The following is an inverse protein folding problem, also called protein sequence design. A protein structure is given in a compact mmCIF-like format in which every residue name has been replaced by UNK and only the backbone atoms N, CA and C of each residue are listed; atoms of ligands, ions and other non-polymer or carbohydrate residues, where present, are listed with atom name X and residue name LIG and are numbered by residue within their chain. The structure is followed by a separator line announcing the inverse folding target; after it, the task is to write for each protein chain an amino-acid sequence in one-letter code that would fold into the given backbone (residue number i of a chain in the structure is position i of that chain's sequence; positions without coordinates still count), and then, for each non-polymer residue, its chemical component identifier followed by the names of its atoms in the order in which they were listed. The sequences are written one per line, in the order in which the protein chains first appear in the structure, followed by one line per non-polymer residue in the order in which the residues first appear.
data_IF_885237034665
#
_entry.id   IF_885237034665
#
_cell.length_a   1.000
_cell.length_b   1.000
_cell.length_c   1.000
_cell.angle_alpha   90.00
_cell.angle_beta   90.00
_cell.angle_gamma   90.00
#
_symmetry.space_group_name_H-M   'P 1'
#
loop_
_entity.id
_entity.type
_entity.pdbx_description
1 polymer ?
#
# COMPACT_ATOMS: atom_id res chain seq x y z
N UNK A 1 -20.64 18.41 12.82
CA UNK A 1 -21.96 17.22 12.34
C UNK A 1 -21.59 16.31 11.63
N UNK A 2 -21.22 15.76 11.64
CA UNK A 2 -20.26 14.32 11.02
C UNK A 2 -21.48 13.47 11.11
N UNK A 3 -21.65 12.74 10.07
CA UNK A 3 -22.61 11.84 9.91
C UNK A 3 -21.95 10.33 10.22
N UNK A 4 -22.65 9.85 11.34
CA UNK A 4 -21.92 8.65 11.68
C UNK A 4 -22.34 7.12 11.06
N UNK A 5 -22.63 7.66 9.63
CA UNK A 5 -23.22 6.62 8.65
C UNK A 5 -21.73 5.45 8.03
N UNK A 6 -20.76 6.69 7.31
CA UNK A 6 -19.84 5.84 6.80
C UNK A 6 -18.77 4.61 7.34
N UNK A 7 -18.40 5.55 8.94
CA UNK A 7 -17.77 4.46 9.34
C UNK A 7 -18.55 2.73 9.41
N UNK A 8 -19.20 2.59 9.73
CA UNK A 8 -19.55 1.32 10.13
C UNK A 8 -19.72 0.00 8.64
N UNK A 9 -20.39 1.35 7.22
CA UNK A 9 -19.81 0.76 5.87
C UNK A 9 -18.43 -0.04 5.86
N UNK A 10 -17.64 1.45 6.06
CA UNK A 10 -16.42 0.85 5.71
C UNK A 10 -15.71 -0.48 6.69
N UNK A 11 -16.25 -0.07 7.94
CA UNK A 11 -15.63 -1.37 9.09
C UNK A 11 -15.86 -3.07 8.48
N UNK A 12 -17.26 -3.49 7.72
CA UNK A 12 -17.57 -4.46 6.85
C UNK A 12 -16.95 -4.33 5.45
N UNK A 13 -16.73 -3.81 4.74
CA UNK A 13 -15.46 -3.75 3.56
C UNK A 13 -14.37 -4.07 3.60
N UNK A 14 -13.24 -3.62 4.77
CA UNK A 14 -12.34 -4.12 5.75
C UNK A 14 -11.72 -5.88 5.77
N UNK A 15 -12.57 -6.16 6.58
CA UNK A 15 -12.04 -7.59 6.33
C UNK A 15 -12.45 -8.16 4.83
N UNK A 16 -13.62 -7.54 4.05
CA UNK A 16 -14.19 -7.97 2.61
C UNK A 16 -12.60 -7.71 1.61
N UNK A 17 -11.75 -6.89 2.12
CA UNK A 17 -10.37 -6.78 1.18
C UNK A 17 -9.78 -8.26 1.58
N UNK A 18 -9.61 -8.24 2.84
CA UNK A 18 -8.42 -9.58 3.31
C UNK A 18 -8.86 -11.13 2.60
N UNK A 19 -10.49 -10.52 3.02
CA UNK A 19 -10.69 -12.16 2.40
C UNK A 19 -11.37 -12.09 1.05
N UNK A 20 -11.24 -11.35 0.46
CA UNK A 20 -11.29 -11.32 -1.06
C UNK A 20 -9.94 -11.49 -1.90
N UNK A 21 -8.55 -10.93 -1.06
CA UNK A 21 -7.37 -11.39 -1.82
C UNK A 21 -7.07 -12.59 -1.67
N UNK A 22 -7.80 -13.22 -0.19
CA UNK A 22 -7.28 -14.42 0.16
C UNK A 22 -8.04 -15.51 -0.63
N UNK A 23 -9.17 -15.41 -1.09
CA UNK A 23 -10.25 -16.05 -2.66
C UNK A 23 -9.44 -15.80 -3.56
N UNK A 24 -8.97 -14.56 -4.38
CA UNK A 24 -8.73 -14.25 -5.71
C UNK A 24 -7.58 -14.91 -5.75
N UNK A 25 -6.18 -14.31 -5.26
CA UNK A 25 -4.93 -14.96 -5.67
C UNK A 25 -4.75 -16.43 -5.84
N UNK A 26 -5.08 -17.54 -5.08
CA UNK A 26 -5.13 -18.97 -5.61
C UNK A 26 -5.60 -19.20 -6.85
N UNK A 27 -6.66 -18.47 -7.22
CA UNK A 27 -7.40 -18.67 -9.01
C UNK A 27 -6.38 -17.64 -9.67
N UNK A 28 -6.11 -16.68 -9.68
CA UNK A 28 -5.15 -15.58 -10.01
C UNK A 28 -3.87 -16.80 -10.58
N UNK A 29 -3.13 -17.35 -9.08
CA UNK A 29 -1.94 -18.12 -9.42
C UNK A 29 -1.83 -19.29 -10.21
N UNK A 30 -3.48 -19.83 -10.85
CA UNK A 30 -3.80 -20.78 -11.71
C UNK A 30 -3.79 -20.15 -13.06
N UNK A 31 -3.70 -19.06 -13.40
CA UNK A 31 -3.98 -18.31 -14.70
C UNK A 31 -5.09 -17.41 -14.88
N UNK A 32 -6.12 -17.64 -13.92
CA UNK A 32 -7.65 -16.83 -13.93
C UNK A 32 -7.68 -15.59 -14.39
N UNK A 33 -7.60 -15.15 -15.39
CA UNK A 33 -7.70 -14.12 -16.20
C UNK A 33 -9.52 -13.48 -15.44
N UNK A 34 -10.33 -13.85 -15.25
CA UNK A 34 -11.33 -13.53 -14.59
C UNK A 34 -11.56 -13.11 -12.60
N UNK A 35 -10.40 -14.10 -12.34
CA UNK A 35 -10.19 -13.67 -10.88
C UNK A 35 -9.10 -12.34 -10.62
N UNK A 36 -8.84 -12.39 -12.13
CA UNK A 36 -7.36 -11.18 -11.78
C UNK A 36 -8.37 -9.72 -12.00
N UNK A 37 -9.13 -10.19 -13.15
CA UNK A 37 -9.79 -8.69 -13.25
C UNK A 37 -10.90 -8.11 -12.14
N UNK A 38 -11.48 -9.12 -11.40
CA UNK A 38 -12.23 -8.81 -10.42
C UNK A 38 -10.98 -8.45 -9.30
N UNK A 39 -10.28 -8.80 -9.08
CA UNK A 39 -9.08 -8.26 -8.43
C UNK A 39 -8.74 -7.00 -8.62
N UNK A 40 -8.18 -6.95 -9.54
CA UNK A 40 -8.04 -5.82 -10.08
C UNK A 40 -9.06 -3.92 -9.72
N UNK A 41 -10.24 -4.70 -10.15
CA UNK A 41 -11.35 -4.09 -9.50
C UNK A 41 -11.79 -3.32 -7.90
N UNK A 42 -11.20 -4.75 -7.11
CA UNK A 42 -11.51 -4.41 -5.77
C UNK A 42 -10.14 -3.78 -5.44
N UNK A 43 -9.09 -3.52 -6.11
CA UNK A 43 -7.76 -2.98 -5.34
C UNK A 43 -7.43 -1.86 -5.98
N UNK A 44 -7.77 -1.62 -7.43
CA UNK A 44 -7.37 -0.83 -8.10
C UNK A 44 -7.43 0.55 -7.94
N UNK A 45 -8.62 1.02 -6.79
CA UNK A 45 -8.32 2.24 -6.33
C UNK A 45 -7.94 2.13 -5.26
N UNK A 46 -7.26 1.40 -4.13
CA UNK A 46 -6.46 1.40 -3.29
C UNK A 46 -5.11 1.84 -3.98
N UNK A 47 -4.79 1.16 -4.83
CA UNK A 47 -3.20 1.20 -5.48
C UNK A 47 -3.12 2.59 -5.77
N UNK A 48 -4.04 3.06 -6.51
CA UNK A 48 -4.59 4.74 -7.56
C UNK A 48 -4.26 5.14 -6.49
N UNK A 49 -5.16 5.39 -5.37
CA UNK A 49 -4.79 6.06 -4.12
C UNK A 49 -3.13 6.47 -3.62
N UNK A 50 -2.82 5.03 -3.28
CA UNK A 50 -1.43 5.14 -2.65
C UNK A 50 -0.08 5.47 -3.46
N UNK A 51 -0.90 5.33 -4.60
CA UNK A 51 0.95 6.01 -6.17
C UNK A 51 0.92 7.44 -5.70
N UNK A 52 -0.47 7.81 -6.03
CA UNK A 52 -1.07 9.09 -5.99
C UNK A 52 -0.38 10.37 -4.94
N UNK A 53 -0.13 9.32 -3.87
CA UNK A 53 0.65 10.22 -2.56
C UNK A 53 1.89 10.40 -2.51
N UNK A 54 2.79 9.62 -3.15
CA UNK A 54 4.00 9.68 -3.52
C UNK A 54 4.63 10.04 -5.02
N UNK A 55 3.84 9.93 -6.26
CA UNK A 55 3.90 10.16 -7.13
C UNK A 55 2.80 11.14 -7.80
N UNK A 56 2.94 12.93 -8.39
CA UNK A 56 2.90 13.46 -9.09
C UNK A 56 2.13 13.35 -10.28
N UNK A 57 2.97 12.80 -11.44
CA UNK A 57 3.06 12.66 -12.55
C UNK A 57 1.55 12.01 -12.79
N UNK A 58 0.50 12.37 -13.40
CA UNK A 58 -0.47 10.93 -14.00
C UNK A 58 0.05 10.05 -14.64
N UNK A 59 1.01 10.35 -16.26
CA UNK A 59 1.37 9.08 -16.82
C UNK A 59 2.02 8.28 -16.00
N UNK A 60 2.98 8.64 -15.20
CA UNK A 60 3.39 7.52 -14.71
C UNK A 60 2.98 7.35 -13.02
N UNK A 61 1.70 7.17 -12.89
CA UNK A 61 0.63 6.67 -11.95
C UNK A 61 0.21 5.33 -12.34
N UNK A 62 -0.53 6.22 -14.00
CA UNK A 62 -0.75 5.15 -14.72
C UNK A 62 0.00 3.85 -14.90
N UNK A 63 0.93 3.98 -15.40
CA UNK A 63 2.41 3.12 -15.62
C UNK A 63 2.79 2.49 -14.62
N UNK A 64 2.79 2.71 -13.21
CA UNK A 64 3.10 2.06 -11.95
C UNK A 64 2.23 1.21 -11.59
N UNK A 65 0.78 1.67 -11.81
CA UNK A 65 -0.40 0.75 -11.35
C UNK A 65 -0.07 -0.34 -12.64
N UNK A 66 0.10 -0.24 -13.69
CA UNK A 66 -0.05 -1.09 -14.77
C UNK A 66 1.17 -2.42 -13.96
N UNK A 67 2.22 -1.67 -14.07
CA UNK A 67 3.81 -2.45 -13.52
C UNK A 67 3.04 -3.20 -12.64
N UNK A 68 2.67 -2.69 -11.12
CA UNK A 68 2.44 -3.32 -9.91
C UNK A 68 1.40 -4.11 -10.18
N UNK A 69 0.42 -4.27 -10.82
CA UNK A 69 -0.69 -5.45 -11.50
C UNK A 69 -0.33 -6.43 -12.05
N UNK A 70 0.78 -5.93 -13.39
CA UNK A 70 1.60 -6.61 -13.84
C UNK A 70 2.36 -7.42 -13.13
N UNK A 71 2.98 -6.99 -12.20
CA UNK A 71 4.22 -7.82 -10.83
C UNK A 71 3.48 -8.25 -10.35
N UNK A 72 2.05 -8.38 -9.89
CA UNK A 72 0.76 -9.40 -8.89
C UNK A 72 0.77 -10.75 -9.87
N UNK A 73 0.23 -10.05 -10.98
CA UNK A 73 -0.18 -11.43 -11.90
C UNK A 73 0.57 -12.34 -12.39
N UNK A 74 2.26 -11.97 -12.08
CA UNK A 74 3.71 -12.83 -12.50
C UNK A 74 3.90 -13.36 -11.01
N UNK A 75 3.47 -13.20 -9.93
CA UNK A 75 4.42 -13.33 -8.85
C UNK A 75 3.06 -13.82 -8.16
N UNK A 76 1.51 -14.19 -8.10
CA UNK A 76 0.48 -14.82 -7.67
C UNK A 76 0.72 -15.96 -6.76
N UNK A 77 1.60 -16.61 -7.42
CA UNK A 77 1.73 -17.91 -6.51
C UNK A 77 2.81 -17.53 -5.18
N UNK A 78 3.52 -16.76 -4.96
CA UNK A 78 3.30 -16.02 -4.20
C UNK A 78 2.62 -15.28 -3.06
N UNK A 79 1.76 -14.76 -3.60
CA UNK A 79 0.68 -14.24 -2.62
C UNK A 79 -0.51 -14.83 -2.51
N UNK A 80 -0.40 -16.31 -3.17
CA UNK A 80 -1.89 -17.56 -2.75
C UNK A 80 -0.88 -17.80 -1.65
N UNK A 81 0.60 -18.04 -1.49
CA UNK A 81 0.92 -18.47 -0.28
C UNK A 81 0.95 -17.80 1.09
N UNK A 82 1.06 -16.14 0.82
CA UNK A 82 1.10 -15.40 1.77
C UNK A 82 0.25 -15.41 3.01
N UNK A 83 0.72 -15.73 4.02
CA UNK A 83 -0.29 -15.41 5.16
C UNK A 83 -1.39 -14.16 5.59
N UNK A 84 -0.45 -12.66 4.91
CA UNK A 84 -1.22 -11.76 4.90
C UNK A 84 -1.79 -11.05 3.72
N UNK A 85 -2.62 -11.97 2.64
CA UNK A 85 -2.40 -11.62 1.10
C UNK A 85 -2.71 -9.91 0.63
N UNK A 86 -3.05 -8.97 1.97
CA UNK A 86 -3.18 -7.90 1.04
C UNK A 86 -2.16 -7.03 1.81
N UNK A 87 -1.10 -7.46 2.60
CA UNK A 87 -0.08 -6.92 2.73
C UNK A 87 1.21 -7.22 1.98
N UNK A 88 1.16 -8.83 0.72
CA UNK A 88 1.65 -8.84 -0.25
C UNK A 88 1.42 -7.70 -1.24
N UNK A 89 0.43 -8.44 -1.22
CA UNK A 89 -0.19 -6.76 -2.27
C UNK A 89 0.29 -5.83 -2.17
N UNK A 90 0.83 -5.10 -0.99
CA UNK A 90 1.07 -3.62 -0.68
C UNK A 90 2.61 -4.06 -1.16
N UNK A 91 3.47 -5.11 -1.08
CA UNK A 91 4.87 -5.16 -0.89
C UNK A 91 4.95 -4.95 -2.28
N UNK A 92 4.27 -5.95 -3.09
CA UNK A 92 4.43 -6.24 -4.31
C UNK A 92 4.35 -4.45 -4.95
N UNK A 93 3.07 -3.47 -4.74
CA UNK A 93 3.03 -2.28 -5.27
C UNK A 93 4.34 -1.70 -4.50
N UNK A 94 4.81 -1.47 -2.92
CA UNK A 94 5.90 -0.70 -2.99
C UNK A 94 7.35 -1.14 -3.51
N UNK A 95 7.28 -2.37 -3.62
CA UNK A 95 8.77 -2.67 -4.38
C UNK A 95 8.76 -2.22 -6.28
N UNK A 96 7.21 -1.97 -6.27
CA UNK A 96 6.96 -1.27 -8.05
C UNK A 96 7.57 0.28 -7.72
N UNK A 97 7.17 0.66 -7.19
CA UNK A 97 7.34 2.04 -6.55
C UNK A 97 8.51 2.68 -6.09
N UNK A 98 9.85 1.47 -5.48
CA UNK A 98 10.90 1.20 -5.36
C UNK A 98 11.64 1.53 -6.41
N UNK A 99 11.29 0.48 -7.71
CA UNK A 99 11.97 -0.02 -8.95
C UNK A 99 11.73 1.30 -10.25
N UNK A 100 10.49 2.10 -9.86
CA UNK A 100 10.35 3.12 -10.97
C UNK A 100 10.81 4.85 -11.11
N UNK A 101 11.38 4.75 -9.65
CA UNK A 101 12.24 5.74 -8.53
C UNK A 101 13.61 5.77 -9.89
N UNK A 102 14.17 5.63 -11.05
CA UNK A 102 15.07 5.79 -11.58
C UNK A 102 14.91 7.36 -12.95
N UNK A 103 13.49 7.63 -12.57
CA UNK A 103 13.02 8.70 -14.02
C UNK A 103 12.89 9.99 -12.85
N UNK A 104 12.79 10.34 -11.70
CA UNK A 104 12.21 11.53 -10.77
C UNK A 104 12.24 11.79 -9.52
N UNK A 105 13.02 13.30 -9.42
CA UNK A 105 13.39 13.84 -8.64
C UNK A 105 13.03 14.23 -7.41
N UNK A 106 12.85 14.34 -6.18
CA UNK A 106 12.13 14.27 -4.76
C UNK A 106 10.69 14.20 -4.02
N UNK A 107 10.09 14.77 -2.92
CA UNK A 107 11.06 15.37 -1.37
C UNK A 107 10.70 14.19 -0.33
N UNK A 108 9.33 13.59 -0.47
CA UNK A 108 8.71 12.69 0.49
C UNK A 108 8.74 11.14 0.56
N UNK A 109 9.67 10.72 -0.59
CA UNK A 109 9.38 9.31 -1.33
C UNK A 109 10.59 8.61 -0.61
N UNK A 110 11.93 9.38 -0.32
CA UNK A 110 12.57 8.34 -0.44
C UNK A 110 13.18 7.40 0.89
N UNK A 111 12.94 8.39 2.19
CA UNK A 111 12.64 7.60 3.32
C UNK A 111 11.79 7.18 3.84
N UNK A 112 10.67 7.29 3.27
CA UNK A 112 9.65 6.41 3.34
C UNK A 112 10.06 4.98 2.82
N UNK A 113 9.42 5.11 1.07
CA UNK A 113 10.49 3.49 0.60
C UNK A 113 11.65 2.61 1.11
N UNK A 114 13.05 3.84 1.61
CA UNK A 114 13.89 3.27 2.10
C UNK A 114 13.68 1.80 3.26
N UNK A 115 12.20 2.32 3.70
CA UNK A 115 11.77 1.45 4.95
C UNK A 115 12.02 0.03 4.23
N UNK A 116 11.92 -0.97 5.50
CA UNK A 116 11.57 -2.47 5.34
C UNK A 116 10.14 -2.91 5.12
N UNK A 117 9.83 -4.26 4.62
CA UNK A 117 8.28 -4.78 5.07
C UNK A 117 8.30 -4.65 6.57
N UNK A 118 7.24 -4.46 6.91
CA UNK A 118 5.71 -3.87 6.55
C UNK A 118 5.70 -2.92 6.46
N UNK A 119 6.71 -1.88 7.33
CA UNK A 119 6.51 -0.37 7.33
C UNK A 119 6.45 0.85 6.57
N UNK A 120 7.07 0.51 5.59
CA UNK A 120 6.79 1.32 4.42
C UNK A 120 5.30 0.59 3.68
N UNK A 121 4.60 -0.26 3.62
CA UNK A 121 3.54 -0.52 3.11
C UNK A 121 2.65 -0.09 4.15
N UNK A 122 2.73 -0.15 5.43
CA UNK A 122 2.21 0.53 6.48
C UNK A 122 1.86 2.39 6.48
N UNK A 123 3.13 2.98 6.30
CA UNK A 123 3.13 4.49 6.25
C UNK A 123 2.26 4.96 5.05
N UNK A 124 2.26 3.85 3.66
CA UNK A 124 1.48 4.23 2.42
C UNK A 124 0.06 4.44 2.85
N UNK A 125 -0.24 3.37 3.32
CA UNK A 125 -1.56 3.33 4.06
C UNK A 125 -2.20 4.58 4.56
N UNK A 126 -1.68 5.11 5.63
CA UNK A 126 -1.58 6.27 6.70
C UNK A 126 -1.44 7.18 5.73
N UNK A 127 -0.63 7.62 4.98
CA UNK A 127 -0.50 8.64 4.15
C UNK A 127 -1.70 8.48 2.77
N UNK A 128 -1.78 7.85 2.53
CA UNK A 128 -3.17 7.65 1.15
C UNK A 128 -4.58 8.42 2.17
N UNK A 129 -4.47 8.02 3.53
CA UNK A 129 -5.90 9.06 4.44
C UNK A 129 -6.98 8.25 4.32
N UNK A 130 -6.82 7.24 3.39
CA UNK A 130 -8.41 6.41 3.14
C UNK A 130 -8.50 5.76 4.07
N UNK A 131 -7.73 5.46 5.17
CA UNK A 131 -7.34 4.00 6.29
C UNK A 131 -7.28 4.83 7.50
N UNK A 132 -7.71 4.39 8.27
CA UNK A 132 -7.56 4.78 9.90
C UNK A 132 -6.59 3.60 10.56
N UNK A 133 -5.81 3.74 11.61
CA UNK A 133 -4.94 3.53 12.08
C UNK A 133 -5.31 1.60 12.21
N UNK A 134 -7.15 1.51 13.31
CA UNK A 134 -7.44 0.22 13.27
C UNK A 134 -7.51 -0.71 11.77
N UNK A 135 -8.12 0.32 11.19
CA UNK A 135 -8.20 -0.14 9.85
C UNK A 135 -7.30 -1.03 9.12
N UNK A 136 -5.77 -0.23 9.03
CA UNK A 136 -4.70 -0.65 8.62
C UNK A 136 -4.71 -1.80 9.04
N UNK A 137 -4.10 -1.69 10.43
CA UNK A 137 -3.90 -3.35 11.38
C UNK A 137 -5.24 -4.17 10.43
N UNK A 138 -6.04 -4.40 10.74
CA UNK A 138 -7.07 -5.24 10.30
C UNK A 138 -7.35 -5.84 8.74
N UNK A 139 -6.46 -4.57 7.99
CA UNK A 139 -6.16 -5.06 6.98
C UNK A 139 -4.78 -5.41 6.39
N UNK A 140 -3.91 -5.55 7.23
CA UNK A 140 -2.41 -6.20 7.11
C UNK A 140 -2.12 -7.10 8.14
N UNK A 141 -2.98 -7.53 8.79
CA UNK A 141 -2.99 -8.46 9.74
C UNK A 141 -1.97 -8.06 11.20
N UNK A 142 -1.35 -6.97 10.62
CA UNK A 142 -0.22 -6.68 11.94
C UNK A 142 -1.25 -5.82 13.00
N UNK A 143 -0.46 -6.15 13.89
CA UNK A 143 -0.88 -5.75 15.60
C UNK A 143 -1.66 -4.02 15.30
N UNK A 144 -2.15 -3.30 16.38
CA UNK A 144 -2.14 -2.08 15.92
C UNK A 144 -0.97 -1.16 17.13
N UNK A 145 -0.78 -1.78 17.91
CA UNK A 145 0.54 -1.19 18.66
C UNK A 145 1.56 -1.17 18.49
N UNK A 146 1.84 -1.87 17.31
CA UNK A 146 3.11 -2.35 16.29
C UNK A 146 2.57 -1.37 15.38
N UNK A 147 1.85 -1.11 14.75
CA UNK A 147 1.57 -0.16 13.74
C UNK A 147 1.74 1.26 14.53
N UNK A 148 0.97 1.45 15.62
CA UNK A 148 1.39 3.07 16.08
C UNK A 148 3.30 2.67 16.50
N UNK A 149 3.69 2.04 16.44
CA UNK A 149 5.31 2.65 16.73
C UNK A 149 5.46 2.60 15.70
N UNK A 150 5.30 2.01 14.52
CA UNK A 150 5.95 2.68 13.01
C UNK A 150 6.27 3.86 12.62
N UNK A 151 4.31 4.27 12.89
CA UNK A 151 3.90 5.77 12.44
C UNK A 151 4.97 6.39 12.58
N UNK A 152 5.10 6.56 14.33
CA UNK A 152 5.53 7.18 15.07
C UNK A 152 7.15 7.79 14.90
N UNK A 153 7.79 6.43 14.57
CA UNK A 153 9.29 6.15 14.33
C UNK A 153 9.79 6.77 13.02
N UNK A 154 8.57 6.20 12.17
CA UNK A 154 8.98 6.99 10.29
C UNK A 154 8.64 8.42 10.55
N UNK A 155 7.32 9.06 11.05
CA UNK A 155 7.60 10.59 11.06
C UNK A 155 8.69 11.10 12.03
N UNK A 156 8.75 10.40 13.09
CA UNK A 156 10.37 10.69 13.93
C UNK A 156 11.63 11.14 12.77
N UNK A 157 11.78 9.70 11.76
CA UNK A 157 12.98 9.89 11.47
C UNK A 157 12.78 10.63 9.95
N UNK A 158 11.80 11.04 9.24
CA UNK A 158 11.16 12.31 8.20
C UNK A 158 11.42 13.98 9.08
N UNK A 159 10.65 14.04 10.34
CA UNK A 159 11.17 15.05 11.06
C UNK A 159 12.65 15.15 10.98
N UNK A 160 13.77 14.18 11.62
CA UNK A 160 15.42 14.30 11.92
C UNK A 160 15.39 14.55 10.12
N UNK A 161 15.18 13.78 9.29
CA UNK A 161 15.96 14.33 7.94
C UNK A 161 15.51 15.00 7.64
N UNK A 162 14.35 15.78 7.67
CA UNK A 162 14.26 17.73 7.11
C UNK A 162 15.12 18.42 7.91
N UNK A 163 15.12 18.25 9.40
CA UNK A 163 15.83 19.18 10.40
C UNK A 163 17.65 19.18 9.93
N UNK A 164 18.05 17.90 9.27
CA UNK A 164 19.91 17.76 9.09
C UNK A 164 20.12 18.40 7.68
N UNK A 165 18.61 18.44 6.91
CA UNK A 165 19.26 19.28 5.53
C UNK A 165 19.25 20.72 5.64
N UNK A 166 18.32 21.52 7.02
CA UNK A 166 17.74 23.01 7.08
C UNK A 166 19.30 23.48 7.54
N UNK A 167 20.32 23.21 7.81
CA UNK A 167 21.68 23.26 8.87
C UNK A 167 22.76 23.97 8.35
N UNK A 168 23.23 23.18 6.93
CA UNK A 168 24.26 23.51 6.08
C UNK A 168 24.36 24.66 5.11
N UNK A 169 23.77 25.85 5.29
CA UNK A 169 23.79 26.99 4.40
C UNK A 169 24.63 28.09 4.86
#
# INVERSE_FOLDING_TARGET
MQAPGDDASAERVRPALAQTAARLLPAVAAGDRAAFAELFDRFGGLFAASIATVQADAAARDRICAEAFTAVWRRAREGARAPEPVLWLLEVLCETLGSSREAGRRPLGDGVLAMACPDRELLLLAVAGHYSQPEIAALTGVRESRLRSILRDALGSLRGGLGGSALTA
#
